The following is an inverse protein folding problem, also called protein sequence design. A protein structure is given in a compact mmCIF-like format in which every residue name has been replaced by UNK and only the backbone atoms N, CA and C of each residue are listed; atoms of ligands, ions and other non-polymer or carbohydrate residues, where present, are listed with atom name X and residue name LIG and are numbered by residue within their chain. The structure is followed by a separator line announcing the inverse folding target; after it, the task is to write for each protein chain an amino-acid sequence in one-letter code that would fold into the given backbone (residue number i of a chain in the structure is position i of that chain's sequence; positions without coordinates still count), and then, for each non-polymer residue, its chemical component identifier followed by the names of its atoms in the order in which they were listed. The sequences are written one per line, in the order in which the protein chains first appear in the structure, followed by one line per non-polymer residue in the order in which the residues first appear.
data_IF_677860863893
#
_entry.id   IF_677860863893
#
_cell.length_a   1.000
_cell.length_b   1.000
_cell.length_c   1.000
_cell.angle_alpha   90.00
_cell.angle_beta   90.00
_cell.angle_gamma   90.00
#
_symmetry.space_group_name_H-M   'P 1'
#
loop_
_entity.id
_entity.type
_entity.pdbx_description
1 polymer ?
#
# COMPACT_ATOMS: atom_id res chain seq x y z
N UNK A 1 11.79 -20.10 72.89
CA UNK A 1 10.60 -19.21 71.99
C UNK A 1 11.32 -18.28 71.13
N UNK A 2 11.05 -17.94 69.97
CA UNK A 2 10.50 -18.64 68.93
C UNK A 2 11.34 -18.34 68.13
N UNK A 3 11.23 -18.84 66.67
CA UNK A 3 11.91 -19.20 64.92
C UNK A 3 10.65 -18.17 64.61
N UNK A 4 11.65 -17.38 63.40
CA UNK A 4 10.85 -17.09 62.22
C UNK A 4 11.66 -16.35 61.38
N UNK A 5 12.67 -15.86 60.77
CA UNK A 5 12.58 -16.34 59.10
C UNK A 5 12.08 -15.69 58.59
N UNK A 6 12.96 -15.58 57.48
CA UNK A 6 13.04 -14.24 55.89
C UNK A 6 11.80 -14.54 55.44
N UNK A 7 11.14 -13.16 54.81
CA UNK A 7 10.66 -12.78 53.79
C UNK A 7 10.18 -11.95 52.96
N UNK A 8 11.33 -11.80 51.96
CA UNK A 8 11.17 -10.57 51.05
C UNK A 8 9.25 -11.00 50.25
N UNK A 9 9.21 -9.45 49.85
CA UNK A 9 7.61 -9.28 49.30
C UNK A 9 8.00 -9.93 48.06
N UNK A 10 7.79 -11.05 47.44
CA UNK A 10 7.46 -11.88 45.93
C UNK A 10 6.56 -10.61 45.12
N UNK A 11 7.34 -9.54 44.01
CA UNK A 11 7.07 -8.96 43.19
C UNK A 11 6.23 -10.09 41.96
N UNK A 12 4.99 -10.43 42.17
CA UNK A 12 4.45 -10.99 41.09
C UNK A 12 4.60 -10.11 39.62
N UNK A 13 5.43 -10.98 39.01
CA UNK A 13 4.94 -10.44 37.62
C UNK A 13 3.47 -10.91 36.83
N UNK A 14 2.94 -10.12 37.22
CA UNK A 14 1.40 -9.63 36.54
C UNK A 14 1.43 -10.50 35.04
N UNK A 15 2.09 -11.28 34.56
CA UNK A 15 1.87 -11.17 33.10
C UNK A 15 0.23 -10.99 32.32
N UNK A 16 0.11 -9.88 32.22
CA UNK A 16 -1.24 -9.33 31.64
C UNK A 16 -1.77 -10.20 30.24
N UNK A 17 -1.99 -10.96 30.54
CA UNK A 17 -2.60 -11.83 29.36
C UNK A 17 -4.44 -11.12 29.09
N UNK A 18 -4.26 -10.13 27.96
CA UNK A 18 -5.25 -9.70 27.65
C UNK A 18 -6.39 -10.57 26.85
N UNK A 19 -7.53 -10.65 27.21
CA UNK A 19 -8.39 -11.48 26.57
C UNK A 19 -8.35 -11.55 24.87
N UNK A 20 -8.57 -12.36 24.31
CA UNK A 20 -8.84 -12.28 22.61
C UNK A 20 -10.40 -12.29 22.75
N UNK A 21 -10.99 -11.27 22.78
CA UNK A 21 -12.02 -11.27 22.18
C UNK A 21 -12.67 -11.57 20.61
N UNK A 22 -13.45 -12.10 20.46
CA UNK A 22 -13.79 -13.05 19.31
C UNK A 22 -13.98 -12.32 18.02
N UNK A 23 -13.48 -11.43 18.04
CA UNK A 23 -13.30 -10.73 16.60
C UNK A 23 -11.90 -9.91 16.26
N UNK A 24 -11.22 -10.28 14.29
CA UNK A 24 -9.97 -10.05 14.42
C UNK A 24 -9.63 -8.91 14.60
N UNK A 25 -8.93 -8.46 16.43
CA UNK A 25 -8.20 -7.34 16.76
C UNK A 25 -7.97 -7.56 17.91
N UNK A 26 -6.97 -7.04 18.98
CA UNK A 26 -7.02 -7.33 20.07
C UNK A 26 -7.88 -5.86 20.72
N UNK A 27 -8.27 -5.68 21.92
CA UNK A 27 -8.64 -4.50 22.74
C UNK A 27 -7.53 -3.16 22.67
N UNK A 28 -6.48 -3.36 22.56
CA UNK A 28 -5.32 -2.04 22.75
C UNK A 28 -5.65 -1.74 20.91
N UNK A 29 -5.71 -2.74 20.19
CA UNK A 29 -5.86 -1.67 19.61
C UNK A 29 -7.27 -0.98 18.91
N UNK A 30 -8.52 -1.57 19.82
CA UNK A 30 -9.87 -0.67 19.02
C UNK A 30 -9.34 0.48 19.99
N UNK A 31 -8.77 0.52 21.36
CA UNK A 31 -8.63 2.00 22.43
C UNK A 31 -8.15 2.69 20.96
N UNK A 32 -7.18 2.18 20.98
CA UNK A 32 -5.95 3.00 20.19
C UNK A 32 -6.32 3.78 19.02
N UNK A 33 -7.99 2.97 17.85
CA UNK A 33 -8.37 3.77 17.19
C UNK A 33 -9.45 4.39 17.74
N UNK A 34 -9.96 3.95 18.86
CA UNK A 34 -11.13 5.08 19.23
C UNK A 34 -10.18 6.56 20.03
N UNK A 35 -9.35 6.50 20.76
CA UNK A 35 -8.42 7.78 21.07
C UNK A 35 -8.52 8.58 19.82
N UNK A 36 -7.79 8.08 18.48
CA UNK A 36 -7.41 8.59 17.82
C UNK A 36 -8.48 9.22 17.00
N UNK A 37 -10.02 8.76 16.66
CA UNK A 37 -10.93 9.29 16.23
C UNK A 37 -11.20 10.74 17.06
N UNK A 38 -11.22 10.65 18.62
CA UNK A 38 -11.74 11.37 18.89
C UNK A 38 -10.34 13.23 19.42
N UNK A 39 -8.83 12.13 19.65
CA UNK A 39 -7.98 13.44 19.30
C UNK A 39 -8.06 14.25 18.17
N UNK A 40 -7.92 15.47 17.94
CA UNK A 40 -8.03 16.30 17.05
C UNK A 40 -6.54 17.18 17.01
N UNK A 41 -5.41 17.14 17.73
CA UNK A 41 -4.35 17.34 18.01
C UNK A 41 -3.03 16.31 17.56
N UNK A 42 -2.41 16.75 16.54
CA UNK A 42 -1.22 15.92 16.08
C UNK A 42 -0.52 15.16 16.92
N UNK A 43 0.06 15.96 17.86
CA UNK A 43 0.99 15.86 18.92
C UNK A 43 -0.06 14.41 20.13
N UNK A 44 -1.41 14.47 20.15
CA UNK A 44 -2.19 13.31 21.03
C UNK A 44 -2.29 12.55 20.01
N UNK A 45 -2.21 12.38 18.67
CA UNK A 45 -2.29 11.14 17.72
C UNK A 45 -1.29 10.38 17.67
N UNK A 46 -0.76 11.18 17.30
CA UNK A 46 0.83 10.31 18.01
C UNK A 46 1.56 9.84 19.27
N UNK A 47 0.58 10.55 20.47
CA UNK A 47 0.95 10.17 21.22
C UNK A 47 2.26 10.81 22.00
N UNK A 48 2.94 12.00 21.64
CA UNK A 48 3.93 12.59 21.93
C UNK A 48 3.60 13.84 22.46
N UNK A 49 5.05 14.39 23.37
CA UNK A 49 4.98 15.80 24.18
C UNK A 49 5.10 16.44 22.97
N UNK A 50 4.38 17.38 22.73
CA UNK A 50 4.72 18.93 22.00
C UNK A 50 6.58 18.94 21.74
N UNK A 51 6.88 18.78 23.02
CA UNK A 51 8.58 19.03 22.82
C UNK A 51 9.57 17.53 22.38
N UNK A 52 8.43 17.04 21.83
CA UNK A 52 9.33 15.52 21.40
C UNK A 52 10.06 15.63 20.17
N UNK A 53 11.17 15.03 20.30
CA UNK A 53 12.41 15.37 19.11
C UNK A 53 11.69 14.14 18.13
N UNK A 54 12.36 14.56 16.93
CA UNK A 54 11.84 14.21 15.73
C UNK A 54 11.79 12.38 15.44
N UNK A 55 13.02 11.96 16.37
CA UNK A 55 13.36 10.69 16.91
C UNK A 55 12.23 10.02 17.43
N UNK A 56 11.67 10.92 18.01
CA UNK A 56 10.06 10.51 19.17
C UNK A 56 9.22 10.26 18.19
N UNK A 57 9.17 11.30 17.38
CA UNK A 57 7.74 11.47 16.38
C UNK A 57 8.07 10.21 15.67
N UNK A 58 8.66 9.68 15.05
CA UNK A 58 9.16 8.93 13.83
C UNK A 58 9.53 7.37 14.84
N UNK A 59 9.44 7.28 15.97
CA UNK A 59 9.64 6.07 16.69
C UNK A 59 7.91 5.76 17.01
N UNK A 60 6.96 6.65 17.55
CA UNK A 60 5.68 6.22 18.08
C UNK A 60 5.46 6.20 17.01
N UNK A 61 5.13 7.29 15.59
CA UNK A 61 4.24 6.62 14.30
C UNK A 61 4.98 5.26 13.93
N UNK A 62 5.96 4.80 13.85
CA UNK A 62 6.24 3.62 13.89
C UNK A 62 5.47 2.34 14.07
N UNK A 63 5.88 2.54 15.79
CA UNK A 63 4.78 1.36 16.74
C UNK A 63 3.45 1.70 16.33
N UNK A 64 2.46 2.52 16.21
CA UNK A 64 1.31 2.56 16.04
C UNK A 64 1.13 2.26 14.59
N UNK A 65 1.80 2.24 13.59
CA UNK A 65 1.31 2.33 11.84
C UNK A 65 1.55 0.96 11.80
N UNK A 66 2.27 0.06 12.68
CA UNK A 66 2.41 -0.77 12.80
C UNK A 66 1.13 -1.61 13.23
N UNK A 67 0.68 -1.10 14.46
CA UNK A 67 -0.32 -1.32 15.43
C UNK A 67 -2.26 -1.78 14.83
N UNK A 68 -1.80 -0.86 13.60
CA UNK A 68 -3.00 0.07 13.05
C UNK A 68 -3.06 -0.65 11.16
N UNK A 69 -2.14 -0.88 11.03
CA UNK A 69 -1.96 -1.66 10.00
C UNK A 69 -3.22 -2.56 8.99
N UNK A 70 -4.13 -2.13 7.97
CA UNK A 70 -5.50 -3.07 7.61
C UNK A 70 -5.01 -4.36 7.47
N UNK A 71 -3.72 -5.03 7.14
CA UNK A 71 -3.67 -6.25 7.45
C UNK A 71 -3.69 -7.34 8.64
N UNK A 72 -3.56 -5.96 9.79
CA UNK A 72 -3.26 -6.70 11.26
C UNK A 72 -4.13 -5.95 12.04
N UNK A 73 -5.28 -5.12 11.60
CA UNK A 73 -6.18 -4.53 12.34
C UNK A 73 -7.09 -4.54 11.70
N UNK A 74 -8.45 -5.28 12.24
CA UNK A 74 -9.53 -4.99 11.31
C UNK A 74 -11.00 -4.62 12.41
N UNK A 75 -10.41 -3.76 13.14
CA UNK A 75 -11.31 -2.94 14.21
C UNK A 75 -12.20 -1.80 13.31
N UNK A 76 -13.18 -1.28 14.07
CA UNK A 76 -13.95 -1.05 12.98
C UNK A 76 -13.30 0.55 12.94
N UNK A 77 -13.39 1.18 11.78
CA UNK A 77 -12.80 2.53 11.77
C UNK A 77 -11.20 2.74 11.90
N UNK A 78 -11.02 1.31 12.16
CA UNK A 78 -8.95 1.65 11.84
C UNK A 78 -8.85 1.98 10.64
N UNK A 79 -9.30 2.23 9.29
CA UNK A 79 -8.53 2.92 8.37
C UNK A 79 -8.79 4.39 8.36
N UNK A 80 -9.48 5.04 8.96
CA UNK A 80 -9.52 6.25 9.32
C UNK A 80 -8.83 6.28 10.11
N UNK A 81 -8.54 6.01 11.18
CA UNK A 81 -7.67 6.26 12.56
C UNK A 81 -6.18 6.23 11.68
N UNK A 82 -6.00 5.48 11.02
CA UNK A 82 -4.59 5.27 10.13
C UNK A 82 -4.62 6.28 9.47
N UNK A 83 -5.50 6.99 8.88
CA UNK A 83 -5.01 8.26 8.02
C UNK A 83 -4.78 9.34 9.00
N UNK A 84 -5.56 9.36 9.87
CA UNK A 84 -5.26 10.59 11.03
C UNK A 84 -3.71 10.35 10.87
N UNK A 85 -3.64 9.17 11.59
CA UNK A 85 -1.94 8.85 11.63
C UNK A 85 -1.34 9.05 11.35
N UNK A 86 -1.16 9.15 9.96
CA UNK A 86 -0.63 9.61 8.39
C UNK A 86 -0.32 11.31 8.77
N UNK A 87 -1.61 12.11 8.54
CA UNK A 87 -1.85 13.16 8.48
C UNK A 87 -1.00 14.06 9.59
N UNK A 88 -0.99 13.22 10.90
CA UNK A 88 0.04 13.87 12.47
C UNK A 88 1.03 13.89 11.91
N UNK A 89 1.84 12.59 11.23
CA UNK A 89 2.96 12.71 11.15
C UNK A 89 3.79 13.68 10.01
N UNK A 90 2.90 13.59 8.96
CA UNK A 90 3.26 14.49 7.62
C UNK A 90 3.50 15.94 8.11
N UNK A 91 2.83 16.51 8.98
CA UNK A 91 2.92 17.48 9.17
C UNK A 91 4.23 17.69 10.59
N UNK A 92 4.01 17.05 11.65
CA UNK A 92 4.57 17.00 12.57
C UNK A 92 6.49 16.30 11.91
N UNK A 93 6.35 15.49 11.26
CA UNK A 93 8.27 14.81 10.92
C UNK A 93 9.22 16.04 10.11
N UNK A 94 7.92 17.51 9.20
CA UNK A 94 8.89 18.47 8.70
C UNK A 94 8.79 19.65 9.69
N UNK A 95 9.75 19.89 9.76
CA UNK A 95 10.71 20.88 10.88
C UNK A 95 9.28 22.22 10.63
N UNK A 96 9.39 22.55 9.28
CA UNK A 96 8.64 23.84 8.65
C UNK A 96 7.23 23.70 8.83
N UNK A 97 6.62 22.64 7.95
CA UNK A 97 5.02 22.46 8.32
C UNK A 97 4.72 21.90 10.03
N UNK A 98 5.49 21.78 10.88
CA UNK A 98 5.39 21.68 12.45
C UNK A 98 5.34 22.69 12.79
N UNK A 99 6.25 24.02 12.46
CA UNK A 99 6.40 24.92 13.29
C UNK A 99 4.36 25.67 12.71
N UNK A 100 4.19 25.55 11.49
CA UNK A 100 3.11 26.26 10.72
C UNK A 100 1.93 26.14 11.79
N UNK A 101 2.25 24.62 11.65
CA UNK A 101 1.23 23.63 12.79
C UNK A 101 0.87 24.38 14.31
N UNK A 102 1.98 24.84 14.98
CA UNK A 102 2.33 25.26 16.29
C UNK A 102 1.57 26.83 16.12
N UNK A 103 1.74 27.18 15.20
CA UNK A 103 1.88 28.95 15.13
C UNK A 103 -0.09 28.62 15.27
N UNK A 104 -0.34 28.30 14.34
CA UNK A 104 -1.63 28.36 13.74
C UNK A 104 -2.72 27.47 14.16
N UNK A 105 -1.96 26.04 14.94
CA UNK A 105 -3.11 24.82 15.02
C UNK A 105 -3.54 24.19 13.94
N UNK A 106 -4.21 23.16 14.31
CA UNK A 106 -5.05 22.42 12.86
C UNK A 106 -6.01 22.60 12.02
N UNK A 107 -6.59 24.36 12.38
CA UNK A 107 -7.30 24.97 11.27
C UNK A 107 -6.59 25.24 10.40
N UNK A 108 -5.35 26.00 10.32
CA UNK A 108 -4.53 26.19 9.42
C UNK A 108 -3.94 25.57 8.43
N UNK A 109 -3.67 24.14 8.82
CA UNK A 109 -3.02 23.17 7.83
C UNK A 109 -4.26 22.98 7.01
N UNK A 110 -5.28 23.31 7.30
CA UNK A 110 -6.09 22.93 6.33
C UNK A 110 -6.45 24.07 5.49
N UNK A 111 -6.18 25.17 5.72
CA UNK A 111 -6.52 26.64 5.42
C UNK A 111 -5.33 27.05 3.73
N UNK A 112 -4.12 26.02 3.76
CA UNK A 112 -3.11 26.22 3.47
C UNK A 112 -2.76 25.52 2.43
N UNK A 113 -3.40 24.06 2.11
CA UNK A 113 -3.34 22.98 1.12
C UNK A 113 -4.89 23.09 0.34
N UNK A 114 -5.31 23.96 0.39
CA UNK A 114 -6.50 23.90 -0.55
C UNK A 114 -6.71 24.79 -1.77
N UNK A 115 -5.47 23.80 -2.37
CA UNK A 115 -5.50 24.57 -4.00
C UNK A 115 -6.85 23.85 -4.04
N UNK A 116 -8.17 24.69 -3.99
CA UNK A 116 -9.25 24.54 -4.99
C UNK A 116 -8.87 24.69 -6.47
N UNK A 117 -9.13 23.17 -6.84
CA UNK A 117 -9.22 22.81 -7.97
C UNK A 117 -10.56 23.59 -8.57
N UNK A 118 -10.68 24.05 -10.01
CA UNK A 118 -11.76 24.77 -10.21
C UNK A 118 -12.96 23.21 -10.56
N UNK A 119 -12.83 22.40 -10.10
CA UNK A 119 -13.95 21.31 -10.03
C UNK A 119 -14.26 20.86 -9.23
N UNK A 120 -14.43 21.41 -8.49
CA UNK A 120 -15.39 21.11 -6.25
C UNK A 120 -15.61 19.49 -6.76
N UNK A 121 -14.74 18.58 -6.58
CA UNK A 121 -14.87 17.39 -6.25
C UNK A 121 -13.88 16.88 -4.91
N UNK A 122 -14.65 15.91 -4.13
CA UNK A 122 -14.48 15.85 -2.60
C UNK A 122 -12.70 15.24 -2.43
N UNK A 123 -12.44 15.54 -1.15
CA UNK A 123 -10.81 15.55 -0.47
C UNK A 123 -10.98 13.41 -1.10
N UNK A 124 -10.30 13.36 -1.94
CA UNK A 124 -9.57 11.69 -2.47
C UNK A 124 -8.22 12.42 -2.28
N UNK A 125 -7.69 12.36 -0.86
CA UNK A 125 -6.46 11.77 -0.90
C UNK A 125 -5.52 10.79 -1.29
N UNK A 126 -5.43 10.87 -3.17
CA UNK A 126 -5.27 9.77 -3.48
C UNK A 126 -3.10 9.59 -3.04
N UNK A 127 -3.44 8.31 -2.20
CA UNK A 127 -2.52 7.82 -1.34
C UNK A 127 -1.28 7.08 -2.40
N UNK A 128 -1.75 7.08 -3.90
CA UNK A 128 -0.48 6.48 -4.75
C UNK A 128 1.00 8.00 -4.48
N UNK A 129 0.49 9.24 -4.27
CA UNK A 129 0.96 10.35 -4.90
C UNK A 129 1.89 10.99 -3.32
N UNK A 130 0.97 10.71 -2.37
CA UNK A 130 1.76 11.14 -0.93
C UNK A 130 2.81 10.86 -0.28
N UNK A 131 3.03 8.85 -0.76
CA UNK A 131 4.04 8.24 -0.37
C UNK A 131 5.01 8.55 -1.16
N UNK A 132 5.19 9.09 -2.37
CA UNK A 132 6.17 9.43 -3.44
C UNK A 132 7.20 10.72 -3.07
N UNK A 133 6.44 11.70 -2.41
CA UNK A 133 7.14 13.31 -2.45
C UNK A 133 7.87 13.39 -1.19
N UNK A 134 7.90 12.56 -0.31
CA UNK A 134 8.99 12.65 0.83
C UNK A 134 9.48 11.58 1.43
N UNK A 135 9.26 10.24 0.89
CA UNK A 135 10.49 9.02 1.22
C UNK A 135 11.07 8.44 0.20
N UNK A 136 12.29 8.89 0.58
CA UNK A 136 13.11 8.17 -0.62
C UNK A 136 13.61 6.66 -0.45
N UNK A 137 13.43 6.13 -2.06
CA UNK A 137 13.16 4.28 -1.84
C UNK A 137 13.90 4.12 -1.43
N UNK A 138 14.94 4.34 -0.90
CA UNK A 138 15.92 3.72 0.18
C UNK A 138 15.51 3.66 1.73
N UNK A 139 15.20 5.02 1.91
CA UNK A 139 14.27 5.15 3.45
C UNK A 139 13.09 4.11 3.48
N UNK A 140 12.06 3.72 2.95
CA UNK A 140 11.11 3.22 2.52
C UNK A 140 11.85 1.36 2.61
N UNK A 141 13.07 1.49 1.93
CA UNK A 141 13.61 0.02 1.96
C UNK A 141 14.34 0.00 3.39
N UNK A 142 14.73 1.01 4.37
CA UNK A 142 15.92 0.75 5.44
C UNK A 142 14.03 0.35 6.27
N UNK A 143 13.24 1.27 6.11
CA UNK A 143 11.66 1.22 7.30
C UNK A 143 11.21 0.09 6.75
N UNK A 144 11.95 -1.18 5.82
CA UNK A 144 11.40 -2.49 5.92
C UNK A 144 12.14 -3.69 6.36
N UNK A 145 12.96 -3.37 6.32
CA UNK A 145 14.52 -4.34 5.91
C UNK A 145 15.48 -4.29 7.43
N UNK A 146 15.18 -3.51 7.69
CA UNK A 146 15.85 -3.58 9.16
C UNK A 146 17.60 -3.30 9.37
N UNK A 147 18.07 -2.03 9.26
CA UNK A 147 19.09 -1.17 9.58
C UNK A 147 20.85 -2.20 9.35
N UNK A 148 21.23 -2.30 8.32
CA UNK A 148 21.94 -3.03 7.80
C UNK A 148 22.82 -2.45 6.33
N UNK A 149 22.56 -1.27 5.74
CA UNK A 149 23.35 -0.63 4.86
C UNK A 149 23.91 0.56 5.36
N UNK A 150 25.14 0.55 5.43
CA UNK A 150 25.80 1.90 5.31
C UNK A 150 26.12 2.79 3.96
N UNK A 151 24.77 3.62 3.31
CA UNK A 151 24.97 4.72 2.39
C UNK A 151 25.64 5.96 2.67
N UNK A 152 26.68 6.15 2.15
CA UNK A 152 27.85 7.53 2.54
C UNK A 152 26.97 8.62 1.71
N UNK A 153 27.15 9.62 2.39
CA UNK A 153 26.20 11.14 2.37
C UNK A 153 26.49 11.81 1.12
N UNK A 154 25.76 11.38 -0.42
CA UNK A 154 25.65 12.66 -1.26
C UNK A 154 25.24 13.70 -0.41
N UNK A 155 26.06 14.74 -0.32
CA UNK A 155 26.04 15.81 -0.07
C UNK A 155 25.41 16.62 -1.58
N UNK A 156 24.22 16.80 -1.61
CA UNK A 156 24.13 17.63 -2.89
C UNK A 156 24.07 18.92 -2.58
N UNK A 157 25.07 19.86 -2.87
CA UNK A 157 25.84 20.90 -3.17
C UNK A 157 24.56 21.78 -3.33
N UNK A 158 23.92 23.05 -2.31
CA UNK A 158 23.04 24.12 -2.42
C UNK A 158 24.65 25.40 -1.62
N UNK A 159 24.69 26.24 -2.68
CA UNK A 159 25.36 26.80 -2.26
C UNK A 159 24.92 27.93 -1.00
N UNK A 160 25.84 27.65 -0.33
CA UNK A 160 25.63 29.19 1.01
C UNK A 160 26.88 29.07 1.47
N UNK A 161 27.31 30.47 2.22
CA UNK A 161 28.73 30.50 3.18
C UNK A 161 28.77 30.10 4.37
N UNK A 162 30.10 29.84 4.91
CA UNK A 162 30.48 29.63 5.73
C UNK A 162 30.02 28.53 7.18
N UNK A 163 31.06 27.68 7.45
CA UNK A 163 32.26 27.93 8.76
C UNK A 163 32.88 26.86 8.92
N UNK A 164 34.31 26.13 8.49
CA UNK A 164 34.78 25.50 8.82
C UNK A 164 34.81 24.95 10.79
N UNK A 165 34.86 23.55 10.81
CA UNK A 165 35.42 23.27 11.85
C UNK A 165 35.87 21.90 11.85
N UNK A 166 37.07 21.00 11.91
CA UNK A 166 37.78 19.70 11.37
C UNK A 166 37.11 19.13 12.43
N UNK A 167 36.83 17.43 12.21
CA UNK A 167 37.49 16.19 13.03
C UNK A 167 37.63 15.30 12.06
N UNK A 168 38.78 14.70 11.81
CA UNK A 168 39.64 13.43 11.29
C UNK A 168 39.69 12.40 12.50
N UNK A 169 38.63 11.35 12.94
CA UNK A 169 39.16 10.22 13.52
C UNK A 169 38.91 9.02 12.67
N UNK A 170 39.78 7.94 12.96
CA UNK A 170 39.99 6.91 12.54
C UNK A 170 39.42 5.89 11.31
N UNK A 171 40.75 5.92 10.54
CA UNK A 171 40.36 4.77 9.35
C UNK A 171 40.95 3.54 10.13
N UNK A 172 39.81 2.93 10.76
CA UNK A 172 40.02 1.04 10.65
C UNK A 172 38.66 0.70 9.86
N UNK A 173 38.40 0.88 8.46
CA UNK A 173 37.58 0.36 7.90
C UNK A 173 37.98 -0.75 7.17
N UNK A 174 37.30 -1.71 7.51
CA UNK A 174 37.58 -3.22 7.20
C UNK A 174 37.47 -3.02 5.37
N UNK A 175 37.87 -4.09 4.67
CA UNK A 175 38.12 -3.81 3.32
C UNK A 175 36.43 -4.73 2.92
N UNK A 176 35.89 -5.41 3.62
CA UNK A 176 34.76 -6.10 3.45
C UNK A 176 33.20 -5.83 3.86
N UNK A 177 33.57 -4.33 4.34
CA UNK A 177 32.34 -3.90 4.62
C UNK A 177 31.22 -3.11 3.77
N UNK A 178 31.94 -2.70 1.93
CA UNK A 178 31.75 -2.81 0.56
C UNK A 178 30.77 -4.20 -0.21
N UNK A 179 31.29 -4.95 0.29
CA UNK A 179 31.00 -6.12 -0.77
C UNK A 179 30.04 -6.86 0.95
N UNK A 180 29.77 -6.33 1.75
CA UNK A 180 28.93 -6.74 2.80
C UNK A 180 27.68 -6.23 2.31
N UNK A 181 27.37 -5.09 2.04
CA UNK A 181 26.69 -3.95 1.95
C UNK A 181 25.83 -4.40 0.50
N UNK A 182 26.76 -5.29 -0.45
CA UNK A 182 26.11 -5.61 -1.93
C UNK A 182 25.31 -7.04 -1.55
N UNK A 183 25.61 -7.46 -0.46
CA UNK A 183 24.74 -8.87 -0.24
C UNK A 183 23.21 -8.89 -0.27
N UNK A 184 22.09 -7.87 0.17
CA UNK A 184 21.24 -7.87 0.38
C UNK A 184 20.31 -7.28 -1.46
N UNK A 185 21.41 -6.74 -1.77
CA UNK A 185 20.70 -6.45 -3.41
C UNK A 185 21.27 -7.75 -4.25
N UNK A 186 22.05 -8.83 -4.08
CA UNK A 186 22.45 -9.95 -4.84
C UNK A 186 21.37 -10.70 -4.26
N UNK A 187 20.69 -10.80 -3.09
CA UNK A 187 19.86 -11.42 -2.55
C UNK A 187 18.52 -11.34 -3.37
N UNK A 188 18.08 -9.72 -3.67
CA UNK A 188 16.74 -9.67 -4.43
C UNK A 188 16.98 -9.81 -5.45
N UNK A 189 18.02 -9.69 -6.05
CA UNK A 189 18.77 -10.00 -7.46
C UNK A 189 18.60 -11.87 -8.09
N UNK A 190 18.99 -12.54 -7.02
CA UNK A 190 19.77 -13.76 -6.63
C UNK A 190 17.87 -15.00 -6.73
N UNK A 191 16.80 -13.90 -5.77
CA UNK A 191 15.31 -13.96 -5.23
C UNK A 191 14.42 -13.91 -6.43
N UNK A 192 14.52 -12.61 -7.12
CA UNK A 192 14.26 -12.31 -8.85
C UNK A 192 14.27 -12.93 -9.42
N UNK A 193 15.73 -13.32 -9.94
CA UNK A 193 16.47 -14.90 -11.24
C UNK A 193 15.40 -15.72 -10.55
N UNK A 194 15.59 -16.19 -9.22
CA UNK A 194 15.31 -17.41 -9.01
C UNK A 194 13.56 -17.72 -9.11
N UNK A 195 12.82 -16.72 -9.01
CA UNK A 195 11.58 -16.90 -9.32
C UNK A 195 10.94 -17.09 -10.66
N UNK A 196 11.65 -16.31 -11.58
CA UNK A 196 11.92 -16.28 -13.13
C UNK A 196 11.88 -17.89 -13.10
N UNK A 197 12.88 -18.38 -12.99
CA UNK A 197 13.28 -19.95 -12.94
C UNK A 197 12.07 -20.89 -12.59
N UNK A 198 11.20 -20.48 -12.07
CA UNK A 198 9.86 -21.12 -11.07
C UNK A 198 8.44 -21.06 -11.92
N UNK A 199 8.36 -19.49 -12.22
CA UNK A 199 7.08 -19.29 -13.12
C UNK A 199 7.37 -20.19 -14.03
N UNK A 200 6.47 -21.16 -14.23
CA UNK A 200 6.46 -21.71 -15.46
C UNK A 200 6.15 -21.42 -16.79
N UNK A 201 6.20 -21.47 -17.83
CA UNK A 201 5.50 -21.19 -19.32
C UNK A 201 3.67 -21.31 -18.84
N UNK A 202 3.02 -20.17 -19.07
CA UNK A 202 1.76 -20.63 -19.18
C UNK A 202 1.06 -21.99 -20.49
N UNK A 203 0.58 -22.34 -19.69
CA UNK A 203 -0.11 -23.81 -20.65
C UNK A 203 -0.91 -23.07 -21.67
N UNK A 204 -1.71 -22.07 -21.84
CA UNK A 204 -2.50 -21.21 -22.97
C UNK A 204 -2.15 -19.84 -23.03
N UNK A 205 -3.13 -19.16 -23.66
CA UNK A 205 -3.47 -17.44 -24.04
C UNK A 205 -4.75 -17.45 -24.34
N UNK A 206 -5.59 -16.24 -24.14
CA UNK A 206 -7.01 -16.60 -24.37
C UNK A 206 -6.93 -15.32 -26.02
N UNK A 207 -5.38 -14.77 -26.45
CA UNK A 207 -5.37 -14.45 -27.60
C UNK A 207 -4.23 -14.93 -28.52
N UNK A 208 -4.62 -14.66 -29.94
CA UNK A 208 -3.83 -15.51 -30.80
C UNK A 208 -2.18 -14.87 -31.01
N UNK A 209 -1.46 -15.83 -30.87
CA UNK A 209 0.01 -15.61 -30.70
C UNK A 209 0.91 -16.24 -31.52
N UNK A 210 1.84 -16.34 -32.30
CA UNK A 210 3.03 -16.90 -32.86
C UNK A 210 3.19 -18.65 -31.71
N UNK A 211 3.42 -17.64 -30.59
CA UNK A 211 3.70 -19.17 -29.70
C UNK A 211 2.41 -19.92 -29.07
N UNK A 212 0.98 -19.53 -29.15
CA UNK A 212 0.00 -20.37 -29.01
C UNK A 212 -0.92 -20.37 -30.45
N UNK A 213 -0.60 -21.19 -31.84
CA UNK A 213 -1.03 -20.81 -32.92
C UNK A 213 -2.34 -21.88 -32.66
N UNK A 214 -2.77 -22.99 -31.56
CA UNK A 214 -3.91 -23.83 -31.88
C UNK A 214 -5.00 -23.18 -31.25
N UNK A 215 -6.31 -22.91 -31.95
CA UNK A 215 -7.37 -22.25 -30.90
C UNK A 215 -7.99 -23.86 -30.94
N UNK A 216 -8.81 -23.77 -29.88
CA UNK A 216 -9.34 -24.18 -28.88
C UNK A 216 -10.79 -24.03 -28.36
N UNK A 217 -11.84 -24.45 -27.86
CA UNK A 217 -12.94 -24.17 -27.18
C UNK A 217 -13.51 -24.88 -26.66
N UNK A 218 -13.53 -24.05 -24.94
CA UNK A 218 -13.80 -24.98 -23.34
C UNK A 218 -15.31 -25.90 -23.68
N UNK A 219 -15.06 -26.65 -23.17
CA UNK A 219 -16.07 -28.13 -23.36
C UNK A 219 -17.52 -27.48 -22.19
N UNK A 220 -17.07 -26.16 -21.70
CA UNK A 220 -18.40 -25.60 -21.32
C UNK A 220 -19.81 -25.12 -21.92
N UNK A 221 -20.58 -24.92 -21.23
CA UNK A 221 -21.31 -24.13 -21.98
C UNK A 221 -21.36 -22.48 -22.31
N UNK A 222 -19.84 -22.20 -22.18
CA UNK A 222 -19.54 -20.66 -22.32
C UNK A 222 -18.53 -20.64 -23.95
N UNK A 223 -18.03 -22.07 -24.48
CA UNK A 223 -17.27 -22.49 -25.36
C UNK A 223 -16.42 -21.04 -25.55
N UNK A 224 -15.68 -20.72 -24.78
CA UNK A 224 -14.66 -19.94 -24.57
C UNK A 224 -13.42 -20.09 -25.56
N UNK A 225 -12.90 -19.40 -26.35
CA UNK A 225 -11.45 -19.68 -27.69
C UNK A 225 -10.55 -19.20 -26.90
N UNK A 226 -9.47 -20.72 -26.65
CA UNK A 226 -8.58 -19.74 -26.73
C UNK A 226 -7.43 -21.16 -27.09
N UNK A 227 -6.16 -20.22 -26.86
CA UNK A 227 -5.02 -21.07 -28.07
C UNK A 227 -4.13 -21.89 -27.08
N UNK A 228 -3.52 -22.41 -27.34
CA UNK A 228 -2.83 -23.59 -27.00
C UNK A 228 -1.45 -23.54 -27.96
N UNK A 229 -0.59 -24.65 -27.30
CA UNK A 229 1.04 -24.87 -28.56
C UNK A 229 0.26 -26.14 -28.78
N UNK A 230 1.50 -26.74 -29.81
CA UNK A 230 1.11 -27.79 -30.46
C UNK A 230 1.26 -29.15 -29.84
N UNK A 231 1.78 -29.13 -28.77
CA UNK A 231 2.00 -30.46 -27.45
C UNK A 231 1.31 -30.47 -26.32
N UNK A 232 0.08 -29.71 -26.35
CA UNK A 232 -0.69 -29.07 -25.49
C UNK A 232 -1.42 -30.33 -24.65
N UNK A 233 -1.86 -31.38 -26.11
CA UNK A 233 -2.91 -32.55 -25.33
C UNK A 233 -1.89 -33.60 -24.63
N UNK A 234 -0.40 -33.52 -25.03
CA UNK A 234 0.29 -34.56 -24.67
C UNK A 234 0.78 -34.27 -23.47
N UNK A 235 1.28 -32.85 -23.13
CA UNK A 235 1.31 -32.38 -21.98
C UNK A 235 0.54 -32.41 -20.66
N UNK A 236 -0.66 -31.89 -20.81
CA UNK A 236 -1.81 -31.70 -19.96
C UNK A 236 -2.73 -32.75 -19.64
N UNK A 237 -2.50 -33.92 -20.58
CA UNK A 237 -3.42 -34.83 -20.52
C UNK A 237 -4.13 -35.16 -19.24
N UNK A 238 -5.21 -35.30 -19.02
CA UNK A 238 -5.79 -35.59 -17.71
C UNK A 238 -6.12 -34.07 -16.77
N UNK A 239 -5.45 -32.92 -17.02
CA UNK A 239 -5.52 -31.74 -16.71
C UNK A 239 -6.37 -30.69 -17.53
N UNK A 240 -6.55 -31.49 -18.59
CA UNK A 240 -7.51 -29.95 -19.52
C UNK A 240 -8.54 -29.38 -18.92
N UNK A 241 -9.28 -30.18 -18.49
CA UNK A 241 -10.66 -29.70 -17.33
C UNK A 241 -10.43 -28.67 -16.38
N UNK A 242 -9.11 -29.16 -15.93
CA UNK A 242 -8.95 -27.81 -14.97
C UNK A 242 -8.26 -26.40 -15.57
N UNK A 243 -7.72 -26.84 -16.62
CA UNK A 243 -7.12 -25.61 -17.33
C UNK A 243 -8.18 -24.89 -18.69
N UNK A 244 -9.27 -25.82 -18.52
CA UNK A 244 -10.50 -24.97 -19.41
C UNK A 244 -11.48 -24.10 -18.39
N UNK A 245 -11.55 -24.78 -17.18
CA UNK A 245 -11.89 -23.94 -15.85
C UNK A 245 -11.21 -22.65 -15.18
N UNK A 246 -9.74 -22.73 -15.71
CA UNK A 246 -9.17 -21.67 -15.12
C UNK A 246 -9.66 -20.30 -16.87
N UNK A 247 -9.14 -20.87 -17.91
CA UNK A 247 -9.87 -20.27 -19.09
C UNK A 247 -11.18 -19.52 -19.00
N UNK A 248 -11.93 -20.40 -18.55
CA UNK A 248 -13.26 -19.57 -18.61
C UNK A 248 -13.14 -18.41 -17.24
N UNK A 249 -12.40 -18.85 -15.95
CA UNK A 249 -12.25 -17.82 -14.88
C UNK A 249 -11.19 -16.56 -15.33
N UNK A 250 -10.48 -16.80 -16.30
CA UNK A 250 -10.27 -15.37 -16.85
C UNK A 250 -10.56 -14.48 -17.77
N UNK A 251 -11.15 -15.75 -18.67
CA UNK A 251 -12.20 -15.33 -19.77
C UNK A 251 -13.26 -14.20 -18.56
N UNK A 252 -13.79 -14.32 -18.28
CA UNK A 252 -15.12 -13.80 -17.29
C UNK A 252 -14.23 -12.53 -16.49
N UNK A 253 -13.01 -12.67 -15.69
CA UNK A 253 -12.17 -11.71 -15.06
C UNK A 253 -11.77 -10.61 -15.59
N UNK A 254 -11.21 -10.59 -17.16
CA UNK A 254 -11.18 -10.27 -18.72
C UNK A 254 -12.36 -9.12 -19.04
N UNK A 255 -13.42 -10.27 -19.10
CA UNK A 255 -14.70 -9.29 -19.65
C UNK A 255 -15.39 -8.13 -18.22
N UNK A 256 -15.05 -8.28 -16.91
CA UNK A 256 -15.54 -7.44 -15.64
C UNK A 256 -14.72 -6.51 -16.19
N UNK A 257 -13.56 -6.47 -16.06
CA UNK A 257 -12.55 -5.51 -16.35
C UNK A 257 -12.45 -4.70 -17.19
N UNK A 258 -13.10 -5.08 -18.22
CA UNK A 258 -13.37 -4.18 -19.69
C UNK A 258 -14.85 -3.38 -19.61
N UNK A 259 -15.73 -4.19 -19.22
CA UNK A 259 -16.73 -3.69 -18.53
C UNK A 259 -16.82 -2.47 -17.87
N UNK A 260 -15.63 -2.68 -16.50
CA UNK A 260 -16.04 -1.74 -15.68
C UNK A 260 -14.95 -0.40 -16.49
N UNK A 261 -13.97 -0.88 -17.35
CA UNK A 261 -13.63 0.50 -18.29
C UNK A 261 -14.71 1.49 -19.20
N UNK A 262 -15.33 0.25 -19.56
CA UNK A 262 -16.97 1.19 -20.70
C UNK A 262 -17.73 1.43 -19.62
N UNK A 263 -18.12 1.41 -18.64
CA UNK A 263 -19.17 1.70 -17.46
C UNK A 263 -18.04 3.31 -16.88
N UNK A 264 -17.22 3.21 -16.70
CA UNK A 264 -16.06 4.59 -16.35
C UNK A 264 -15.86 5.46 -17.38
N UNK A 265 -15.79 4.55 -19.14
CA UNK A 265 -15.75 5.88 -19.51
C UNK A 265 -16.81 6.47 -20.46
N UNK A 266 -18.14 5.76 -20.27
CA UNK A 266 -19.56 6.17 -20.23
C UNK A 266 -19.79 7.15 -19.19
N UNK A 267 -19.56 6.83 -17.92
CA UNK A 267 -19.66 8.23 -16.93
C UNK A 267 -19.08 9.70 -16.87
N UNK A 268 -17.60 9.08 -17.32
CA UNK A 268 -16.57 10.67 -17.59
C UNK A 268 -17.41 11.08 -18.71
N UNK A 269 -18.01 10.57 -20.24
CA UNK A 269 -18.90 11.50 -20.98
C UNK A 269 -19.61 12.27 -20.49
N UNK A 270 -20.75 11.37 -19.49
CA UNK A 270 -22.17 11.92 -18.92
C UNK A 270 -21.76 13.05 -18.03
N UNK A 271 -20.47 12.64 -17.13
CA UNK A 271 -20.19 13.85 -16.38
C UNK A 271 -19.81 15.07 -17.59
N UNK A 272 -18.77 15.05 -18.65
CA UNK A 272 -18.40 16.39 -19.42
C UNK A 272 -19.41 17.03 -20.24
N UNK A 273 -20.60 16.35 -20.73
CA UNK A 273 -22.08 16.60 -21.13
C UNK A 273 -22.62 17.11 -20.25
N UNK A 274 -22.85 16.93 -18.85
CA UNK A 274 -23.84 17.63 -17.70
C UNK A 274 -22.96 18.76 -17.41
N UNK A 275 -21.50 19.21 -17.86
CA UNK A 275 -20.74 20.14 -16.94
C UNK A 275 -20.61 20.93 -18.31
N UNK A 276 -20.30 20.74 -19.34
CA UNK A 276 -20.70 21.81 -20.64
C UNK A 276 -21.96 21.98 -21.54
N UNK A 277 -23.18 21.44 -20.32
CA UNK A 277 -24.97 21.66 -20.81
C UNK A 277 -24.58 21.24 -22.29
N UNK A 278 -24.03 20.72 -22.95
CA UNK A 278 -24.25 19.46 -24.27
C UNK A 278 -25.12 18.71 -24.50
N UNK A 279 -26.05 18.86 -24.94
CA UNK A 279 -26.85 17.61 -25.26
C UNK A 279 -26.80 16.38 -25.91
N UNK A 280 -25.85 17.07 -27.15
CA UNK A 280 -25.33 16.11 -28.38
C UNK A 280 -24.52 15.10 -27.71
N UNK A 281 -23.12 15.33 -26.33
CA UNK A 281 -22.36 15.08 -25.82
C UNK A 281 -23.23 13.95 -24.73
N UNK A 282 -24.72 14.87 -24.19
CA UNK A 282 -25.82 13.61 -23.15
C UNK A 282 -26.06 12.56 -24.12
N UNK A 283 -26.79 12.37 -25.37
CA UNK A 283 -27.40 11.46 -26.37
C UNK A 283 -25.96 10.51 -26.52
N UNK A 284 -24.88 10.56 -26.92
CA UNK A 284 -23.71 9.97 -27.61
C UNK A 284 -23.16 9.32 -26.19
N UNK A 285 -23.33 9.62 -25.13
CA UNK A 285 -22.95 9.36 -24.00
C UNK A 285 -23.74 7.99 -23.09
N UNK A 286 -25.66 8.22 -23.39
CA UNK A 286 -26.49 7.28 -23.11
C UNK A 286 -26.05 6.11 -24.38
N UNK A 287 -25.63 6.47 -25.38
CA UNK A 287 -25.96 5.44 -26.89
C UNK A 287 -24.35 4.84 -26.50
N UNK A 288 -23.51 4.92 -25.80
CA UNK A 288 -22.57 4.60 -26.00
C UNK A 288 -22.60 3.04 -25.81
N UNK A 289 -22.27 2.34 -26.82
CA UNK A 289 -22.25 0.66 -26.98
C UNK A 289 -21.07 -0.09 -25.84
N UNK A 290 -21.62 -0.89 -24.81
CA UNK A 290 -20.98 -1.71 -23.70
C UNK A 290 -21.06 -3.25 -24.45
N UNK A 291 -20.35 -3.50 -25.29
CA UNK A 291 -20.15 -4.91 -25.52
C UNK A 291 -19.91 -5.88 -24.50
N UNK A 292 -18.70 -5.72 -23.78
CA UNK A 292 -18.39 -6.31 -23.00
C UNK A 292 -19.28 -6.57 -21.25
N UNK A 293 -19.66 -5.48 -21.09
CA UNK A 293 -21.26 -5.37 -20.03
C UNK A 293 -21.77 -6.53 -20.76
N UNK A 294 -22.72 -6.14 -21.80
CA UNK A 294 -23.93 -6.66 -22.45
C UNK A 294 -23.61 -8.27 -22.62
N UNK A 295 -21.83 -8.91 -22.68
CA UNK A 295 -21.91 -10.07 -22.62
C UNK A 295 -21.90 -10.98 -21.45
N UNK A 296 -21.43 -9.65 -20.57
CA UNK A 296 -21.45 -10.12 -19.05
C UNK A 296 -22.92 -10.61 -18.44
N UNK A 297 -24.03 -9.89 -19.63
CA UNK A 297 -25.08 -9.71 -18.77
C UNK A 297 -25.77 -11.04 -19.28
N UNK A 298 -25.72 -11.41 -20.29
CA UNK A 298 -26.18 -12.43 -20.93
C UNK A 298 -25.55 -14.30 -20.27
N UNK A 299 -24.18 -14.10 -20.03
CA UNK A 299 -23.66 -15.16 -18.88
C UNK A 299 -24.63 -15.48 -18.17
N UNK A 300 -24.59 -14.19 -16.73
CA UNK A 300 -25.06 -14.52 -15.34
C UNK A 300 -26.72 -14.47 -15.98
N UNK A 301 -27.28 -14.39 -17.04
CA UNK A 301 -28.82 -14.27 -16.73
C UNK A 301 -29.06 -16.17 -17.77
N UNK A 302 -28.22 -16.50 -17.42
CA UNK A 302 -28.45 -17.96 -17.74
C UNK A 302 -28.04 -19.26 -16.88
#
# INVERSE_FOLDING_TARGET
MEMLERQQPKKSRSSSRTPKVGVDYTKEQADLVERIRHCKDYYEILNVSKTATDAEIKREYRRMALQLHPDKCRAPHSTEAFKALGNAYAVLSNEEKRKQYDMYGADAADAGNVRRDPRGDFFEYDYTHGFDAEFSPEEIFNMFFGGGFPTESVRRTRHGFHASTHSTRNQNANPYTPLLQLLPLIAILVLGLLAQLMVGEPAYSLHHTNKYPIKRLTQSSLKVPYFVKSDFEQAYRGRIRQIESQVEDEYIQQLRMNCYKEQNQRETLLYRARWQNDPDLLRRANQMPMPHCDRLKEIYSH
#
